data_IF_980989015361
#
_entry.id   IF_980989015361
#
_cell.length_a   1.000
_cell.length_b   1.000
_cell.length_c   1.000
_cell.angle_alpha   90.00
_cell.angle_beta   90.00
_cell.angle_gamma   90.00
#
_symmetry.space_group_name_H-M   'P 1'
#
loop_
_entity.id
_entity.type
_entity.pdbx_description
1 polymer ?
#
# COMPACT_ATOMS: atom_id res chain seq x y z
N UNK A 1 -25.80 -1.56 0.39
CA UNK A 1 -24.73 -1.66 -0.51
C UNK A 1 -23.82 -2.48 -0.23
N UNK A 2 -22.82 -3.27 -1.14
CA UNK A 2 -22.01 -3.88 -1.01
C UNK A 2 -20.71 -3.16 0.10
N UNK A 3 -20.03 -3.73 1.40
CA UNK A 3 -19.13 -3.73 1.44
C UNK A 3 -17.66 -3.23 0.93
N UNK A 4 -17.10 -1.74 1.05
CA UNK A 4 -15.88 -1.41 0.04
C UNK A 4 -15.05 -2.50 0.23
N UNK A 5 -14.15 -2.87 -0.97
CA UNK A 5 -13.09 -3.54 -0.87
C UNK A 5 -11.83 -2.70 -0.57
N UNK A 6 -10.96 -2.90 -0.26
CA UNK A 6 -9.82 -1.82 0.32
C UNK A 6 -8.47 -3.02 0.61
N UNK A 7 -7.15 -2.77 -0.76
CA UNK A 7 -6.33 -3.89 -0.52
C UNK A 7 -5.41 -2.94 0.75
N UNK A 8 -5.07 -3.84 1.80
CA UNK A 8 -3.66 -2.83 2.96
C UNK A 8 -2.38 -3.66 2.70
N UNK A 9 -1.49 -3.22 2.42
CA UNK A 9 -0.03 -4.13 2.74
C UNK A 9 0.95 -3.07 3.29
N UNK A 10 1.96 -3.51 3.40
CA UNK A 10 3.21 -2.99 3.95
C UNK A 10 4.36 -2.81 3.16
N UNK A 11 5.41 -2.00 2.29
CA UNK A 11 6.40 -2.02 1.84
C UNK A 11 7.60 -2.51 2.50
N UNK A 12 7.31 -3.75 3.69
CA UNK A 12 7.94 -4.87 4.16
C UNK A 12 8.17 -5.71 4.13
N UNK A 13 9.02 -7.07 4.54
CA UNK A 13 8.78 -8.40 4.79
C UNK A 13 9.41 -9.00 5.99
N UNK A 14 9.84 -7.99 6.33
CA UNK A 14 10.80 -8.16 8.05
C UNK A 14 9.44 -8.96 9.31
N UNK A 15 9.44 -9.42 9.47
CA UNK A 15 8.46 -10.16 10.59
C UNK A 15 8.08 -9.25 11.68
N UNK A 16 9.37 -8.58 12.22
CA UNK A 16 8.75 -7.73 13.35
C UNK A 16 8.76 -6.15 12.75
N UNK A 17 8.32 -5.88 11.77
CA UNK A 17 8.13 -4.48 10.86
C UNK A 17 7.02 -3.60 11.73
N UNK A 18 7.47 -2.71 11.83
CA UNK A 18 6.22 -1.29 12.36
C UNK A 18 5.31 -1.58 11.19
N UNK A 19 5.60 -1.33 10.30
CA UNK A 19 5.08 -0.77 8.97
C UNK A 19 3.70 -2.17 8.69
N UNK A 20 4.35 -3.41 8.88
CA UNK A 20 3.35 -4.60 9.01
C UNK A 20 2.23 -4.24 10.07
N UNK A 21 2.74 -4.00 11.27
CA UNK A 21 1.63 -4.17 12.49
C UNK A 21 0.65 -3.09 12.07
N UNK A 22 1.03 -1.78 11.63
CA UNK A 22 0.32 -0.23 10.95
C UNK A 22 -0.58 -1.43 9.95
N UNK A 23 -0.04 -2.04 9.20
CA UNK A 23 -1.05 -2.22 7.86
C UNK A 23 -2.23 -3.57 8.57
N UNK A 24 -1.71 -3.86 9.85
CA UNK A 24 -2.75 -5.54 10.06
C UNK A 24 -3.79 -4.02 11.54
N UNK A 25 -3.05 -3.09 12.24
CA UNK A 25 -4.02 -2.44 13.05
C UNK A 25 -4.75 -1.87 12.07
N UNK A 26 -4.70 -1.05 10.31
CA UNK A 26 -5.42 -0.07 9.69
C UNK A 26 -6.26 -1.52 9.19
N UNK A 27 -5.94 -2.42 8.97
CA UNK A 27 -7.37 -3.50 8.49
C UNK A 27 -8.22 -3.74 9.71
N UNK A 28 -7.99 -3.81 10.88
CA UNK A 28 -8.97 -3.72 11.67
C UNK A 28 -9.80 -2.84 12.24
N UNK A 29 -8.98 -1.52 11.58
CA UNK A 29 -9.86 -0.05 11.84
C UNK A 29 -10.81 -0.39 10.36
N UNK A 30 -10.42 -0.24 9.47
CA UNK A 30 -11.39 -0.52 8.15
C UNK A 30 -12.50 -1.45 8.20
N UNK A 31 -12.16 -2.79 8.86
CA UNK A 31 -13.64 -3.53 9.22
C UNK A 31 -14.85 -3.00 10.51
N UNK A 32 -14.11 -1.87 11.29
CA UNK A 32 -15.02 -1.24 12.37
C UNK A 32 -15.47 -0.03 11.52
N UNK A 33 -14.95 0.02 9.98
CA UNK A 33 -15.31 1.30 9.33
C UNK A 33 -16.48 0.87 8.43
N UNK A 34 -16.94 -0.16 8.89
CA UNK A 34 -17.95 -1.08 7.69
C UNK A 34 -17.06 -1.75 6.05
N UNK A 35 -15.80 -1.31 5.87
CA UNK A 35 -14.96 -2.16 5.11
C UNK A 35 -14.77 -3.45 4.97
N UNK A 36 -14.04 -3.98 3.47
CA UNK A 36 -13.90 -5.60 3.52
C UNK A 36 -12.35 -5.08 3.27
N UNK A 37 -11.43 -5.45 4.09
CA UNK A 37 -9.95 -5.47 4.01
C UNK A 37 -9.26 -6.61 3.63
N UNK A 38 -8.57 -6.61 2.36
CA UNK A 38 -7.75 -7.85 2.17
C UNK A 38 -6.19 -7.40 2.63
N UNK A 39 -5.60 -8.06 3.60
CA UNK A 39 -4.57 -7.68 4.40
C UNK A 39 -3.69 -8.50 3.16
N UNK A 40 -2.45 -7.81 2.66
CA UNK A 40 -1.49 -8.69 1.35
C UNK A 40 -0.11 -8.47 2.03
N UNK A 41 0.27 -9.81 2.39
CA UNK A 41 2.08 -9.65 2.22
C UNK A 41 2.81 -9.75 1.15
N UNK A 42 4.07 -8.66 1.25
CA UNK A 42 4.56 -9.27 -0.20
C UNK A 42 5.59 -9.87 -0.02
N UNK A 43 5.95 -10.73 1.16
CA UNK A 43 6.65 -12.27 0.98
C UNK A 43 6.09 -13.61 0.84
N UNK A 44 4.53 -13.36 0.31
CA UNK A 44 3.99 -14.11 -0.27
C UNK A 44 4.13 -14.20 -1.80
N UNK A 45 4.78 -13.18 -2.46
CA UNK A 45 5.19 -13.14 -3.75
C UNK A 45 6.77 -13.34 -4.10
N UNK A 46 7.12 -14.04 -4.51
CA UNK A 46 8.44 -14.22 -5.70
C UNK A 46 8.90 -13.32 -6.34
N UNK A 47 8.65 -11.82 -5.80
CA UNK A 47 9.19 -10.76 -7.17
C UNK A 47 10.79 -10.72 -7.19
N UNK A 48 11.30 -11.07 -8.27
CA UNK A 48 12.88 -10.86 -8.28
C UNK A 48 13.10 -9.52 -8.35
N UNK A 49 14.18 -9.03 -8.46
CA UNK A 49 14.53 -7.72 -8.60
C UNK A 49 14.17 -7.14 -10.26
N UNK A 50 13.60 -6.77 -10.60
CA UNK A 50 13.47 -6.33 -11.96
C UNK A 50 14.04 -5.93 -12.50
N UNK A 51 14.42 -6.85 -13.60
CA UNK A 51 15.27 -6.45 -14.91
C UNK A 51 14.93 -6.13 -16.66
N UNK A 52 15.01 -6.03 -17.21
CA UNK A 52 13.99 -5.76 -18.50
C UNK A 52 14.84 -7.29 -19.44
N UNK A 53 15.74 -7.41 -19.25
CA UNK A 53 15.71 -9.08 -19.97
C UNK A 53 15.04 -10.08 -19.30
N UNK A 54 14.87 -9.99 -17.83
CA UNK A 54 14.21 -11.20 -17.64
C UNK A 54 12.68 -10.86 -17.90
N UNK A 55 12.26 -9.28 -17.94
CA UNK A 55 10.84 -9.32 -18.40
C UNK A 55 10.84 -10.28 -19.80
N UNK A 56 11.61 -9.62 -20.58
CA UNK A 56 11.62 -10.11 -22.30
C UNK A 56 11.34 -11.50 -22.16
N UNK A 57 12.14 -12.23 -21.02
CA UNK A 57 11.81 -13.70 -21.02
C UNK A 57 10.55 -14.23 -20.69
N UNK A 58 9.49 -13.43 -20.10
CA UNK A 58 8.33 -13.25 -19.52
C UNK A 58 8.05 -13.36 -18.36
N UNK A 59 6.91 -12.79 -17.62
CA UNK A 59 6.61 -11.82 -16.82
C UNK A 59 6.84 -13.12 -15.52
N UNK A 60 7.18 -13.17 -14.47
CA UNK A 60 7.28 -13.84 -13.13
C UNK A 60 5.84 -14.26 -13.32
N UNK A 61 5.06 -15.21 -12.76
CA UNK A 61 3.91 -15.36 -12.06
C UNK A 61 3.24 -14.92 -11.17
N UNK A 62 4.27 -14.97 -10.11
CA UNK A 62 3.96 -14.11 -8.81
C UNK A 62 4.00 -12.51 -8.81
N UNK A 63 4.37 -11.76 -9.57
CA UNK A 63 4.40 -10.11 -10.33
C UNK A 63 2.94 -10.55 -10.74
N UNK A 64 2.13 -11.16 -12.15
CA UNK A 64 1.06 -11.12 -12.18
C UNK A 64 -0.11 -11.51 -11.45
N UNK A 65 0.32 -12.36 -10.44
CA UNK A 65 -0.65 -12.28 -9.02
C UNK A 65 -0.81 -10.90 -8.17
N UNK A 66 0.13 -10.50 -8.15
CA UNK A 66 0.36 -9.16 -7.77
C UNK A 66 -0.45 -8.05 -8.27
N UNK A 67 -0.34 -7.78 -9.69
CA UNK A 67 -0.89 -7.09 -10.80
C UNK A 67 -2.85 -7.33 -9.91
N UNK A 68 -2.82 -8.48 -9.97
CA UNK A 68 -4.41 -8.61 -10.00
C UNK A 68 -4.78 -8.45 -8.81
N UNK A 69 -4.05 -9.14 -7.65
CA UNK A 69 -4.85 -8.55 -6.21
C UNK A 69 -4.71 -6.47 -6.57
N UNK A 70 -3.87 -6.09 -7.06
CA UNK A 70 -3.72 -4.75 -7.47
C UNK A 70 -4.86 -4.31 -7.82
N UNK A 71 -5.21 -4.46 -9.23
CA UNK A 71 -5.82 -4.33 -9.94
C UNK A 71 -7.46 -4.55 -9.49
N UNK A 72 -7.91 -5.42 -8.53
CA UNK A 72 -9.02 -6.51 -8.21
C UNK A 72 -9.58 -5.24 -6.98
N UNK A 73 -8.94 -4.57 -6.27
CA UNK A 73 -9.24 -3.75 -5.06
C UNK A 73 -9.57 -1.89 -6.05
N UNK A 74 -10.19 -1.73 -5.53
CA UNK A 74 -10.78 0.08 -6.21
C UNK A 74 -9.99 0.83 -5.06
N UNK A 75 -9.59 0.84 -3.74
CA UNK A 75 -9.22 1.52 -2.91
C UNK A 75 -7.85 0.61 -2.12
N UNK A 76 -6.95 1.44 -2.02
CA UNK A 76 -5.49 0.22 -0.92
C UNK A 76 -5.32 1.95 -0.16
N UNK A 77 -4.83 1.10 1.03
CA UNK A 77 -3.54 1.58 2.20
C UNK A 77 -2.18 1.03 1.96
N UNK A 78 -0.98 1.74 1.64
CA UNK A 78 0.09 1.40 1.35
C UNK A 78 1.19 1.73 3.08
N UNK A 79 1.26 0.98 3.67
CA UNK A 79 2.26 1.35 5.02
C UNK A 79 3.44 1.28 4.60
N UNK A 80 4.22 1.86 4.57
CA UNK A 80 5.85 2.24 3.40
C UNK A 80 6.43 2.75 4.75
N UNK A 81 7.61 1.87 5.26
CA UNK A 81 8.48 2.32 5.99
C UNK A 81 9.66 3.10 5.64
N UNK A 82 10.54 3.72 6.11
CA UNK A 82 11.44 4.75 5.42
C UNK A 82 12.87 4.32 5.42
N UNK A 83 13.74 4.25 4.33
CA UNK A 83 14.84 4.07 4.46
C UNK A 83 16.04 5.16 3.30
N UNK A 84 16.68 5.63 4.52
CA UNK A 84 17.21 6.77 3.69
C UNK A 84 17.00 7.89 3.06
N UNK A 85 15.41 8.17 4.29
CA UNK A 85 14.62 8.95 3.42
C UNK A 85 13.69 9.31 2.34
N UNK A 86 14.05 7.84 2.05
CA UNK A 86 12.31 7.28 0.43
C UNK A 86 12.35 6.46 1.37
N UNK A 87 10.73 5.80 0.50
CA UNK A 87 10.46 4.55 0.15
C UNK A 87 11.15 3.03 -0.11
N UNK A 88 11.24 2.06 0.39
CA UNK A 88 11.87 0.86 0.23
C UNK A 88 12.45 0.83 -0.89
N UNK A 89 13.21 -0.06 -1.53
CA UNK A 89 13.48 -0.44 -2.67
C UNK A 89 12.83 -1.58 -3.11
N UNK A 90 12.29 -2.71 -1.97
CA UNK A 90 11.21 -3.80 -1.94
C UNK A 90 10.54 -3.48 -2.48
N UNK A 91 9.22 -1.94 -2.07
CA UNK A 91 8.47 -1.54 -2.83
C UNK A 91 8.09 -0.86 -4.32
N UNK A 92 9.52 -0.57 -4.64
CA UNK A 92 9.68 0.23 -5.79
C UNK A 92 9.93 -0.46 -6.88
N UNK A 93 10.72 -1.78 -6.29
CA UNK A 93 10.75 -3.27 -7.22
C UNK A 93 9.13 -3.72 -8.01
N UNK A 94 7.98 -3.71 -6.39
CA UNK A 94 7.38 -4.28 -7.15
C UNK A 94 6.24 -3.73 -7.85
N UNK A 95 5.99 -2.05 -7.78
CA UNK A 95 5.60 -1.36 -8.25
C UNK A 95 6.09 -1.04 -9.83
N UNK A 96 7.41 -1.28 -9.90
CA UNK A 96 7.87 -0.89 -11.05
C UNK A 96 7.54 -2.55 -11.82
N UNK A 97 7.72 -3.58 -11.58
CA UNK A 97 6.73 -4.86 -12.05
C UNK A 97 5.35 -4.99 -12.17
N UNK A 98 4.50 -3.97 -11.16
CA UNK A 98 2.98 -4.11 -11.40
C UNK A 98 2.86 -3.10 -12.41
N UNK A 99 3.45 -1.82 -12.75
CA UNK A 99 3.42 -1.17 -13.31
C UNK A 99 4.16 -1.28 -14.98
N UNK A 100 4.41 -2.08 -15.04
CA UNK A 100 5.18 -2.71 -16.58
C UNK A 100 4.66 -3.94 -17.56
N UNK A 101 4.14 -3.00 -19.14
CA UNK A 101 3.20 -4.40 -19.79
C UNK A 101 3.64 -5.75 -20.07
N UNK A 102 2.47 -6.20 -20.36
CA UNK A 102 3.24 -7.75 -20.35
C UNK A 102 2.83 -7.95 -22.20
N UNK A 103 3.84 -8.32 -22.82
CA UNK A 103 3.70 -8.48 -24.06
C UNK A 103 3.14 -9.75 -24.38
N UNK A 104 1.81 -9.48 -25.23
CA UNK A 104 0.90 -10.45 -25.73
C UNK A 104 -0.21 -11.11 -24.88
N UNK A 105 -0.10 -10.21 -23.59
CA UNK A 105 -1.17 -10.39 -22.77
C UNK A 105 -2.53 -9.22 -22.74
N UNK A 106 -3.59 -9.69 -23.05
CA UNK A 106 -4.96 -8.85 -23.52
C UNK A 106 -5.72 -8.13 -22.54
N UNK A 107 -4.85 -8.34 -20.92
CA UNK A 107 -5.31 -7.38 -19.67
C UNK A 107 -4.29 -6.92 -19.58
N UNK A 108 -3.13 -6.80 -19.23
CA UNK A 108 -1.85 -6.49 -18.98
C UNK A 108 -1.00 -5.90 -19.95
N UNK A 109 -1.28 -5.62 -21.08
CA UNK A 109 -0.89 -4.77 -21.84
C UNK A 109 -0.74 -3.37 -21.93
N UNK A 110 -1.70 -3.18 -20.83
CA UNK A 110 -1.32 -1.64 -20.55
C UNK A 110 -0.68 -1.91 -19.12
N UNK A 111 0.44 -0.98 -18.88
CA UNK A 111 1.06 -1.19 -17.51
C UNK A 111 0.60 -0.70 -16.51
N UNK A 112 -0.02 0.81 -16.86
CA UNK A 112 -0.68 1.57 -15.62
C UNK A 112 -1.83 1.05 -15.24
N UNK A 113 -2.92 -0.41 -16.09
CA UNK A 113 -4.06 -0.78 -15.75
C UNK A 113 -4.64 -1.04 -14.34
N UNK A 114 -3.07 -1.56 -13.37
CA UNK A 114 -3.40 -1.95 -12.75
C UNK A 114 -3.52 -1.01 -11.20
N UNK A 115 -3.54 0.29 -11.64
CA UNK A 115 -2.77 1.59 -10.76
C UNK A 115 -4.31 2.66 -11.35
N UNK A 116 -4.26 2.31 -12.45
CA UNK A 116 -5.50 3.68 -12.61
C UNK A 116 -6.61 3.86 -12.06
N UNK A 117 -6.62 5.44 -11.56
CA UNK A 117 -8.12 5.30 -10.52
C UNK A 117 -8.17 4.55 -9.96
N UNK A 118 -7.35 4.05 -8.97
CA UNK A 118 -7.10 3.18 -7.55
C UNK A 118 -7.25 4.55 -6.70
N UNK A 119 -8.18 4.76 -5.78
CA UNK A 119 -8.03 5.51 -4.20
C UNK A 119 -6.90 5.00 -3.70
N UNK A 120 -5.62 5.93 -2.93
CA UNK A 120 -4.96 5.43 -2.35
C UNK A 120 -4.38 6.55 -1.33
N UNK A 121 -4.70 5.85 -0.32
CA UNK A 121 -4.16 6.54 1.06
C UNK A 121 -2.69 5.57 1.87
N UNK A 122 -1.76 7.06 2.27
CA UNK A 122 -0.63 6.65 2.58
C UNK A 122 -0.30 6.79 4.22
N UNK A 123 0.08 5.63 4.56
CA UNK A 123 0.74 5.47 5.65
C UNK A 123 2.12 5.39 6.31
N UNK A 124 2.78 5.04 7.38
CA UNK A 124 4.32 5.05 7.99
C UNK A 124 4.03 4.98 8.93
N UNK A 125 5.59 4.17 9.89
CA UNK A 125 6.04 3.93 10.59
C UNK A 125 7.08 3.23 11.22
N UNK A 126 7.88 4.20 11.93
CA UNK A 126 9.22 4.39 11.92
C UNK A 126 9.73 4.39 13.70
N UNK A 127 11.35 4.03 13.88
CA UNK A 127 11.31 4.19 15.37
C UNK A 127 11.72 5.63 15.87
N UNK A 128 11.60 6.46 14.90
CA UNK A 128 12.45 7.65 14.70
C UNK A 128 11.08 8.68 15.00
N UNK A 129 11.29 10.28 15.26
CA UNK A 129 9.70 11.19 15.87
C UNK A 129 8.85 11.61 14.22
N UNK A 130 10.21 11.03 13.06
CA UNK A 130 8.98 11.76 11.66
C UNK A 130 8.35 10.75 11.54
N UNK A 131 8.31 9.58 12.05
CA UNK A 131 7.25 8.26 11.97
C UNK A 131 7.47 7.83 10.11
N UNK A 132 8.57 8.16 9.53
CA UNK A 132 8.46 7.77 7.93
C UNK A 132 7.65 8.88 7.30
N UNK A 133 7.45 9.78 7.50
CA UNK A 133 7.12 11.14 6.82
C UNK A 133 7.71 11.75 5.72
N UNK A 134 9.31 11.20 5.17
CA UNK A 134 9.67 11.83 4.07
C UNK A 134 9.58 10.41 2.99
N UNK A 135 9.44 9.18 3.21
CA UNK A 135 9.14 7.57 2.26
C UNK A 135 7.90 8.35 1.83
N UNK A 136 6.87 8.89 2.56
CA UNK A 136 5.54 9.53 2.33
C UNK A 136 5.86 10.38 0.80
N UNK A 137 5.95 11.45 1.15
CA UNK A 137 6.55 12.57 0.34
C UNK A 137 7.05 12.24 -0.87
N UNK A 138 7.99 10.93 -1.38
CA UNK A 138 8.46 10.67 -2.50
C UNK A 138 7.81 9.29 -3.24
N UNK A 139 6.59 8.71 -2.56
CA UNK A 139 5.77 7.71 -2.64
C UNK A 139 4.62 8.84 -3.16
N UNK A 140 4.45 9.66 -3.22
CA UNK A 140 2.96 10.04 -3.53
C UNK A 140 3.22 10.52 -5.31
N UNK A 141 4.17 11.38 -6.09
CA UNK A 141 4.54 11.48 -7.15
C UNK A 141 5.06 10.33 -7.62
N UNK A 142 5.20 9.29 -7.21
CA UNK A 142 5.18 7.95 -7.97
C UNK A 142 3.76 7.25 -8.46
N UNK A 143 2.92 7.69 -7.06
CA UNK A 143 1.84 6.98 -7.30
C UNK A 143 0.64 8.10 -8.27
N UNK A 144 1.06 9.25 -8.11
CA UNK A 144 0.33 9.67 -9.07
C UNK A 144 0.87 9.96 -10.75
N UNK A 145 2.27 9.77 -10.97
CA UNK A 145 2.56 8.97 -12.27
C UNK A 145 1.97 8.24 -12.91
N UNK A 146 1.17 7.41 -12.04
CA UNK A 146 0.91 5.99 -12.05
C UNK A 146 -0.66 5.98 -12.53
N UNK A 147 -1.09 7.13 -12.47
CA UNK A 147 -2.60 7.70 -12.26
C UNK A 147 -3.42 7.22 -11.16
N UNK A 148 -2.72 7.04 -9.83
CA UNK A 148 -3.71 6.56 -8.89
C UNK A 148 -4.44 8.22 -8.12
N UNK A 149 -5.69 8.06 -7.54
CA UNK A 149 -6.33 9.05 -6.50
C UNK A 149 -5.72 9.33 -5.54
N UNK A 150 -4.75 10.08 -4.55
CA UNK A 150 -4.37 10.35 -3.53
C UNK A 150 -5.47 11.01 -2.72
N UNK A 151 -5.62 9.92 -1.29
CA UNK A 151 -6.01 10.59 -0.09
C UNK A 151 -5.77 11.63 0.21
N UNK A 152 -6.03 13.17 0.27
CA UNK A 152 -5.34 14.50 0.76
C UNK A 152 -5.15 14.43 1.81
N UNK A 153 -4.68 12.88 3.06
CA UNK A 153 -4.42 13.14 4.40
C UNK A 153 -3.39 11.69 4.30
N UNK A 154 -2.51 12.01 5.15
CA UNK A 154 -1.43 10.60 5.38
C UNK A 154 -1.37 10.52 7.02
N UNK A 155 -0.31 9.84 7.49
CA UNK A 155 -0.31 9.51 8.58
C UNK A 155 0.95 8.85 8.58
N UNK A 156 1.63 9.45 9.84
CA UNK A 156 2.95 9.15 10.32
C UNK A 156 3.54 8.78 11.62
N UNK A 157 3.52 7.41 11.92
CA UNK A 157 3.72 7.17 13.47
C UNK A 157 5.23 7.28 13.79
N UNK A 158 5.43 7.98 14.30
CA UNK A 158 7.17 8.26 15.03
C UNK A 158 6.84 7.56 16.33
N UNK A 159 7.88 7.40 16.83
CA UNK A 159 8.15 6.11 17.89
C UNK A 159 7.42 4.97 17.91
N UNK A 160 7.15 3.85 16.72
CA UNK A 160 6.88 2.96 16.49
C UNK A 160 7.06 1.75 17.38
N UNK A 161 8.27 2.08 17.92
CA UNK A 161 8.21 1.10 19.18
C UNK A 161 7.51 0.33 20.26
N UNK A 162 7.32 2.10 20.57
CA UNK A 162 6.23 2.14 21.70
C UNK A 162 4.28 2.79 21.11
N UNK A 163 4.37 2.31 20.04
CA UNK A 163 2.94 2.75 19.05
C UNK A 163 2.06 2.04 19.66
N UNK A 164 2.50 0.56 19.66
CA UNK A 164 1.30 -0.20 19.46
C UNK A 164 0.98 -1.19 20.98
N UNK A 165 -0.24 -1.47 21.37
CA UNK A 165 -0.32 -2.48 22.51
C UNK A 165 -0.44 -3.58 22.20
N UNK A 166 0.19 -4.90 23.35
CA UNK A 166 0.01 -6.13 22.87
C UNK A 166 -0.70 -6.87 21.80
N UNK A 167 -1.64 -6.31 22.07
CA UNK A 167 -3.02 -6.80 20.86
C UNK A 167 -2.70 -6.23 19.29
N UNK A 168 -1.18 -5.79 18.96
CA UNK A 168 -0.94 -4.72 17.80
C UNK A 168 -1.83 -3.43 17.46
N UNK A 169 -2.53 -3.00 18.48
CA UNK A 169 -3.57 -1.92 17.93
C UNK A 169 -2.50 -0.36 18.33
N UNK A 170 -2.75 0.63 17.65
CA UNK A 170 -2.59 1.93 18.18
C UNK A 170 -2.75 2.16 19.64
N UNK A 171 -1.65 2.67 20.04
CA UNK A 171 -2.19 2.86 21.81
C UNK A 171 -2.80 4.81 21.73
N UNK A 172 -2.00 5.36 20.90
CA UNK A 172 -1.93 6.93 21.20
C UNK A 172 -2.94 7.41 20.54
N UNK A 173 -4.20 8.29 21.25
CA UNK A 173 -5.17 8.71 20.38
C UNK A 173 -5.22 9.69 19.26
N UNK A 174 -3.92 10.50 19.14
CA UNK A 174 -3.23 10.70 17.98
C UNK A 174 -3.69 10.25 16.28
N UNK A 175 -2.90 8.61 16.79
CA UNK A 175 -2.58 7.68 16.17
C UNK A 175 -3.80 7.16 15.38
N UNK A 176 -4.53 6.72 16.19
CA UNK A 176 -5.89 6.45 16.18
C UNK A 176 -6.68 7.19 14.96
N UNK A 177 -6.66 8.18 15.61
CA UNK A 177 -7.66 9.60 14.64
C UNK A 177 -6.86 9.75 13.76
N UNK A 178 -5.30 9.64 13.37
CA UNK A 178 -5.10 9.79 12.18
C UNK A 178 -5.13 9.02 10.77
N UNK A 179 -4.71 7.96 11.64
CA UNK A 179 -5.35 6.29 10.82
C UNK A 179 -6.76 6.09 10.45
N UNK A 180 -7.93 6.45 11.11
CA UNK A 180 -9.11 6.76 11.02
C UNK A 180 -9.16 7.22 10.16
N UNK A 181 -8.60 8.74 10.18
CA UNK A 181 -9.15 9.79 9.11
C UNK A 181 -8.70 9.30 7.70
N UNK A 182 -7.69 8.94 7.67
CA UNK A 182 -6.91 8.38 6.70
C UNK A 182 -7.92 7.15 6.04
N UNK A 183 -8.36 6.14 6.18
CA UNK A 183 -9.25 5.46 6.02
C UNK A 183 -10.13 6.13 5.70
N UNK A 184 -11.21 6.83 6.48
CA UNK A 184 -12.33 7.20 6.23
C UNK A 184 -12.45 8.06 4.97
N UNK A 185 -11.29 8.75 4.30
CA UNK A 185 -11.13 9.86 3.49
C UNK A 185 -10.37 8.72 1.93
N UNK A 186 -10.32 7.61 2.05
CA UNK A 186 -9.41 6.17 1.11
C UNK A 186 -11.16 5.81 0.67
N UNK A 187 -12.42 5.44 1.94
CA UNK A 187 -13.08 4.61 1.66
C UNK A 187 -14.14 5.49 1.05
N UNK A 188 -14.55 6.65 1.68
CA UNK A 188 -15.07 8.24 0.82
C UNK A 188 -14.93 8.17 -0.46
N UNK A 189 -14.07 8.52 -0.75
CA UNK A 189 -13.64 8.71 -2.38
C UNK A 189 -13.53 7.56 -3.03
N UNK A 190 -12.98 6.54 -2.80
CA UNK A 190 -13.38 5.18 -3.25
C UNK A 190 -14.77 4.41 -3.81
N UNK A 191 -15.94 4.96 -2.46
CA UNK A 191 -17.00 4.97 -3.10
C UNK A 191 -17.93 5.96 -4.11
N UNK A 192 -17.47 6.76 -4.01
CA UNK A 192 -17.15 8.21 -5.19
C UNK A 192 -16.97 7.96 -6.71
N UNK A 193 -15.46 7.50 -6.57
CA UNK A 193 -14.66 7.31 -7.90
C UNK A 193 -15.08 5.88 -8.84
N UNK A 194 -15.68 4.70 -8.00
CA UNK A 194 -15.85 3.35 -8.38
C UNK A 194 -17.41 3.32 -9.05
N UNK A 195 -18.02 4.26 -8.63
CA UNK A 195 -19.46 4.14 -9.60
C UNK A 195 -19.90 4.28 -10.98
#
# INVERSE_FOLDING_TARGET
>A
MAAMQILIFAGSTRQQSHNRRLAAAAADMARELGAQPTLLELSDFDIPMYNADLEASGTPPDVLRFKAALHSHPAWLICSPEYNGSYPALLKNAIDWASSPVAGDPVWSDGTLPFRGKVVGMASASPGGLGGLRAQSHLAPLLLNLQCWLAPVSHAVGQAGQAFDDAGRLQRSQDQQGMKAVLEQVLWAAQRLSA
#
